data_IF_759601661866
#
_entry.id   IF_759601661866
#
_cell.length_a   1.000
_cell.length_b   1.000
_cell.length_c   1.000
_cell.angle_alpha   90.00
_cell.angle_beta   90.00
_cell.angle_gamma   90.00
#
_symmetry.space_group_name_H-M   'P 1'
#
loop_
_entity.id
_entity.type
_entity.pdbx_description
1 polymer ?
#
# COMPACT_ATOMS: atom_id res chain seq x y z
N UNK A 1 22.19 2.68 -7.31
CA UNK A 1 21.48 1.92 -7.25
C UNK A 1 20.33 1.79 -8.48
N UNK A 2 20.06 0.48 -9.05
CA UNK A 2 18.97 0.11 -9.76
C UNK A 2 17.73 -0.59 -9.15
N UNK A 3 16.84 -0.87 -9.67
CA UNK A 3 15.45 -1.70 -9.12
C UNK A 3 16.22 -2.71 -9.03
N UNK A 4 15.84 -3.48 -7.63
CA UNK A 4 16.57 -5.05 -7.68
C UNK A 4 15.69 -6.24 -8.30
N UNK A 5 14.55 -5.87 -8.55
CA UNK A 5 13.75 -7.07 -9.71
C UNK A 5 12.85 -6.37 -10.95
N UNK A 6 12.66 -7.04 -11.67
CA UNK A 6 12.09 -7.04 -12.33
C UNK A 6 10.48 -7.00 -12.33
N UNK A 7 9.73 -6.05 -12.16
CA UNK A 7 7.95 -5.70 -11.63
C UNK A 7 7.25 -5.82 -13.38
N UNK A 8 6.59 -7.60 -12.61
CA UNK A 8 5.78 -7.92 -13.98
C UNK A 8 4.57 -7.10 -13.42
N UNK A 9 4.13 -6.86 -11.97
CA UNK A 9 3.13 -7.27 -11.60
C UNK A 9 2.94 -6.51 -10.52
N UNK A 10 2.73 -5.32 -9.74
CA UNK A 10 2.03 -4.44 -8.94
C UNK A 10 0.75 -4.38 -8.28
N UNK A 11 0.36 -4.67 -7.05
CA UNK A 11 -1.08 -4.91 -5.94
C UNK A 11 -0.79 -4.15 -5.44
N UNK A 12 -1.62 -2.74 -4.97
CA UNK A 12 -1.17 -1.94 -3.65
C UNK A 12 -2.81 -2.47 -2.55
N UNK A 13 -2.73 -2.70 -1.85
CA UNK A 13 -3.26 -2.91 -0.57
C UNK A 13 -3.38 -2.19 0.46
N UNK A 14 -4.86 -1.69 0.54
CA UNK A 14 -5.56 -0.54 1.83
C UNK A 14 -5.70 -1.53 3.31
N UNK A 15 -4.73 -2.00 4.00
CA UNK A 15 -4.41 -2.68 5.33
C UNK A 15 -4.49 -2.06 6.47
N UNK A 16 -4.35 -0.72 5.98
CA UNK A 16 -4.23 -0.07 7.30
C UNK A 16 -5.50 0.47 8.44
N UNK A 17 -5.62 0.04 9.48
CA UNK A 17 -7.08 0.71 9.52
C UNK A 17 -7.54 1.83 9.85
N UNK A 18 -6.37 3.05 10.85
CA UNK A 18 -6.17 4.06 10.85
C UNK A 18 -6.08 5.05 9.30
N UNK A 19 -5.84 4.52 8.56
CA UNK A 19 -5.91 5.14 6.80
C UNK A 19 -7.36 4.79 6.44
N UNK A 20 -7.59 3.76 6.90
CA UNK A 20 -9.18 3.22 5.98
C UNK A 20 -10.08 4.33 6.92
N UNK A 21 -10.20 4.48 8.28
CA UNK A 21 -11.00 5.02 8.76
C UNK A 21 -10.89 6.80 9.00
N UNK A 22 -9.50 7.26 8.53
CA UNK A 22 -9.37 8.64 8.07
C UNK A 22 -10.38 8.78 6.90
N UNK A 23 -9.38 8.22 5.94
CA UNK A 23 -10.07 7.98 4.47
C UNK A 23 -11.61 8.54 4.44
N UNK A 24 -12.42 7.19 4.88
CA UNK A 24 -14.09 7.27 5.47
C UNK A 24 -14.41 8.28 5.89
N UNK A 25 -14.19 8.97 6.94
CA UNK A 25 -14.23 10.18 7.68
C UNK A 25 -14.26 11.69 6.74
N UNK A 26 -13.09 11.62 6.18
CA UNK A 26 -12.52 12.54 4.88
C UNK A 26 -13.74 12.60 3.93
N UNK A 27 -14.31 11.42 3.53
CA UNK A 27 -15.12 11.62 2.73
C UNK A 27 -16.97 11.29 2.71
N UNK A 28 -17.21 11.58 4.39
CA UNK A 28 -18.34 11.29 4.90
C UNK A 28 -18.87 10.49 5.42
N UNK A 29 -18.25 8.96 5.43
CA UNK A 29 -18.85 7.92 5.65
C UNK A 29 -18.12 6.96 6.41
N UNK A 30 -18.71 5.75 6.46
CA UNK A 30 -18.42 5.11 7.58
C UNK A 30 -17.22 3.87 7.00
N UNK A 31 -16.68 3.09 7.39
CA UNK A 31 -15.61 2.36 6.93
C UNK A 31 -16.16 0.86 6.98
N UNK A 32 -15.83 0.74 5.51
CA UNK A 32 -16.75 -0.55 4.64
C UNK A 32 -16.49 -1.39 5.27
N UNK A 33 -17.80 -2.32 5.36
CA UNK A 33 -17.82 -3.88 6.52
C UNK A 33 -16.78 -4.51 5.62
N UNK A 34 -16.34 -4.39 4.09
CA UNK A 34 -15.45 -5.51 3.30
C UNK A 34 -14.02 -5.11 4.07
N UNK A 35 -13.98 -3.77 4.63
CA UNK A 35 -12.40 -3.73 5.28
C UNK A 35 -11.96 -4.64 6.25
N UNK A 36 -12.59 -5.02 7.15
CA UNK A 36 -12.81 -6.29 8.37
C UNK A 36 -13.24 -7.70 7.62
N UNK A 37 -13.33 -7.71 6.32
CA UNK A 37 -14.07 -8.83 6.22
C UNK A 37 -12.90 -9.81 4.94
N UNK A 38 -12.05 -8.90 4.58
CA UNK A 38 -10.90 -9.01 3.61
C UNK A 38 -10.01 -7.78 3.46
N UNK A 39 -8.74 -8.02 3.07
CA UNK A 39 -7.62 -7.19 2.66
C UNK A 39 -8.06 -6.33 1.59
N UNK A 40 -8.60 -5.42 1.24
CA UNK A 40 -9.39 -4.30 -0.03
C UNK A 40 -8.16 -4.10 -0.76
N UNK A 41 -7.74 -4.28 -1.79
CA UNK A 41 -6.66 -4.04 -2.69
C UNK A 41 -7.00 -4.06 -4.92
N UNK A 42 -6.35 -3.02 -5.31
CA UNK A 42 -6.15 -3.22 -6.85
C UNK A 42 -5.10 -3.13 -7.38
N UNK A 43 -4.97 -3.20 -8.61
CA UNK A 43 -4.11 -3.46 -9.67
C UNK A 43 -3.42 -2.55 -10.05
N UNK A 44 -1.75 -2.10 -9.10
CA UNK A 44 -1.33 -0.90 -9.60
C UNK A 44 -0.24 -0.81 -10.41
N UNK A 45 0.55 -0.03 -11.19
CA UNK A 45 1.15 0.13 -12.43
C UNK A 45 2.59 0.10 -12.39
N UNK A 46 3.05 -1.82 -12.60
CA UNK A 46 4.28 -1.96 -12.36
C UNK A 46 5.18 -1.42 -13.52
N UNK A 47 4.95 -0.81 -14.82
CA UNK A 47 5.83 -0.04 -15.59
C UNK A 47 6.14 1.35 -14.83
N UNK A 48 5.33 2.35 -13.94
CA UNK A 48 6.06 3.26 -13.42
C UNK A 48 6.38 2.82 -12.00
N UNK A 49 6.56 1.72 -11.29
CA UNK A 49 7.90 1.34 -10.59
C UNK A 49 8.92 1.96 -10.70
N UNK A 50 9.57 3.11 -9.91
CA UNK A 50 10.97 3.50 -9.84
C UNK A 50 12.25 3.70 -8.89
N UNK A 51 12.73 3.86 -8.64
CA UNK A 51 14.18 3.25 -7.65
C UNK A 51 14.00 4.58 -6.84
N UNK A 52 14.88 4.74 -5.79
CA UNK A 52 14.75 5.67 -4.76
C UNK A 52 15.75 7.04 -5.42
N UNK A 53 15.74 7.77 -5.22
CA UNK A 53 16.02 9.09 -5.97
C UNK A 53 16.15 9.34 -7.82
N UNK A 54 15.20 8.56 -8.17
CA UNK A 54 14.55 9.20 -9.29
C UNK A 54 13.27 10.48 -9.15
N UNK A 55 13.56 11.23 -10.16
CA UNK A 55 12.93 12.46 -9.84
C UNK A 55 11.31 12.01 -10.11
N UNK A 56 10.32 12.57 -9.52
CA UNK A 56 9.14 12.40 -9.66
C UNK A 56 8.26 13.73 -9.81
N UNK A 57 8.14 13.26 -11.43
CA UNK A 57 7.19 14.48 -11.95
C UNK A 57 5.54 14.71 -11.27
N UNK A 58 5.26 16.18 -11.52
CA UNK A 58 4.14 16.41 -11.11
C UNK A 58 3.14 16.16 -12.27
N UNK A 59 2.21 15.53 -12.08
CA UNK A 59 1.46 14.80 -13.19
C UNK A 59 0.45 16.21 -13.59
N UNK A 60 -0.14 16.37 -14.88
CA UNK A 60 -1.52 16.05 -15.65
C UNK A 60 -2.20 15.34 -15.36
N UNK A 61 -3.59 15.84 -15.08
CA UNK A 61 -4.74 15.11 -15.51
C UNK A 61 -5.75 16.21 -15.25
N UNK A 62 -7.19 15.06 -15.63
CA UNK A 62 -8.42 15.75 -15.48
C UNK A 62 -8.91 15.70 -14.16
N UNK A 63 -9.52 16.89 -13.90
CA UNK A 63 -9.38 17.70 -12.48
C UNK A 63 -10.81 18.05 -12.44
N UNK A 64 -11.60 17.40 -11.25
CA UNK A 64 -13.23 18.09 -11.17
C UNK A 64 -12.73 19.48 -10.04
N UNK A 65 -13.41 20.62 -10.36
CA UNK A 65 -14.04 21.87 -9.96
C UNK A 65 -14.75 21.27 -8.75
N UNK A 66 -14.43 21.74 -7.51
CA UNK A 66 -15.58 21.37 -6.70
C UNK A 66 -16.60 22.68 -6.40
N UNK A 67 -16.75 23.24 -7.28
CA UNK A 67 -17.98 24.86 -7.10
C UNK A 67 -18.78 24.49 -8.54
N UNK A 68 -18.16 24.07 -9.48
CA UNK A 68 -19.21 24.17 -10.79
C UNK A 68 -18.72 22.66 -11.28
N UNK A 69 -18.52 21.87 -10.60
CA UNK A 69 -18.46 20.54 -11.13
C UNK A 69 -17.52 19.93 -12.62
N UNK A 70 -17.05 20.92 -12.99
CA UNK A 70 -16.61 20.89 -14.57
C UNK A 70 -15.43 20.07 -14.51
N UNK A 71 -15.20 19.82 -15.26
CA UNK A 71 -13.79 18.28 -15.27
C UNK A 71 -12.70 19.84 -16.51
N UNK A 72 -11.95 19.78 -15.98
CA UNK A 72 -10.50 20.45 -16.99
C UNK A 72 -9.01 19.72 -16.76
N UNK A 73 -8.76 19.38 -17.78
CA UNK A 73 -7.04 19.16 -17.84
C UNK A 73 -6.33 20.38 -17.28
N UNK A 74 -5.42 20.03 -16.36
CA UNK A 74 -4.09 20.86 -15.55
C UNK A 74 -3.10 20.20 -14.59
N UNK A 75 -2.35 20.63 -14.38
CA UNK A 75 -1.65 20.23 -13.59
C UNK A 75 -1.80 19.68 -12.09
N UNK A 76 -1.61 18.83 -12.06
CA UNK A 76 -2.30 18.56 -10.38
C UNK A 76 -1.80 19.51 -9.36
N UNK A 77 -2.40 20.11 -8.52
CA UNK A 77 -2.56 20.82 -7.18
C UNK A 77 -2.47 19.56 -5.69
N UNK A 78 -3.16 18.94 -5.66
CA UNK A 78 -3.36 17.70 -4.83
C UNK A 78 -2.00 16.56 -4.95
N UNK A 79 -0.80 16.94 -5.07
CA UNK A 79 0.07 15.66 -4.81
C UNK A 79 0.29 14.91 -3.37
N UNK A 80 0.68 14.22 -3.22
CA UNK A 80 0.56 13.39 -1.92
C UNK A 80 1.54 12.16 -2.00
N UNK A 81 2.05 12.21 -1.01
CA UNK A 81 3.02 11.00 -0.70
C UNK A 81 2.02 9.65 -0.07
N UNK A 82 2.08 8.45 0.08
CA UNK A 82 1.55 6.93 1.09
C UNK A 82 2.97 6.26 1.09
N UNK A 83 3.10 6.39 2.96
CA UNK A 83 4.59 5.98 3.44
C UNK A 83 3.53 4.13 3.42
N UNK A 84 4.54 2.91 2.94
CA UNK A 84 3.82 1.64 2.52
C UNK A 84 5.16 1.01 2.72
N UNK A 85 5.00 -0.06 2.64
CA UNK A 85 5.87 -1.37 2.57
C UNK A 85 6.00 -2.11 1.26
N UNK A 86 6.27 -2.94 0.79
CA UNK A 86 6.20 -3.43 -0.20
C UNK A 86 6.88 -4.96 -0.11
N UNK A 87 6.52 -6.06 -0.92
CA UNK A 87 6.64 -7.14 -0.59
C UNK A 87 7.09 -7.64 -2.11
N UNK A 88 8.19 -8.42 -2.22
CA UNK A 88 8.84 -9.20 -2.92
C UNK A 88 7.74 -10.67 -2.95
N UNK A 89 7.52 -11.18 -3.82
CA UNK A 89 7.00 -12.53 -3.80
C UNK A 89 8.02 -13.39 -4.92
N UNK A 90 8.41 -14.33 -4.11
CA UNK A 90 9.86 -15.48 -4.71
C UNK A 90 9.51 -16.44 -5.58
N UNK A 91 8.08 -16.82 -5.39
CA UNK A 91 8.09 -17.89 -6.10
C UNK A 91 6.42 -17.58 -6.92
N UNK A 92 6.21 -18.29 -8.26
CA UNK A 92 5.25 -18.00 -8.37
C UNK A 92 3.81 -18.89 -7.48
N UNK A 93 2.74 -18.38 -7.64
CA UNK A 93 1.28 -18.18 -7.34
C UNK A 93 0.63 -19.55 -8.14
N UNK A 94 0.36 -20.52 -7.36
CA UNK A 94 -0.38 -21.52 -8.03
C UNK A 94 -1.36 -21.39 -8.64
N UNK A 95 -1.50 -21.22 -9.48
CA UNK A 95 -3.61 -20.88 -10.24
C UNK A 95 -3.96 -21.52 -9.66
N UNK A 96 -5.65 -20.89 -9.17
CA UNK A 96 -6.41 -21.50 -9.14
C UNK A 96 -6.57 -21.99 -7.58
N UNK A 97 -5.44 -22.34 -6.98
CA UNK A 97 -5.27 -22.83 -5.29
C UNK A 97 -5.28 -21.52 -4.26
N UNK A 98 -6.18 -21.53 -3.57
CA UNK A 98 -6.13 -20.89 -1.93
C UNK A 98 -4.97 -21.12 -1.76
N UNK A 99 -4.11 -19.87 -1.26
CA UNK A 99 -2.87 -20.17 -0.82
C UNK A 99 -3.93 -19.80 0.87
N UNK A 100 -2.96 -20.43 1.54
CA UNK A 100 -3.20 -19.71 3.61
C UNK A 100 -2.52 -18.46 4.05
N UNK A 101 -2.88 -18.12 5.22
CA UNK A 101 -1.91 -17.06 5.86
C UNK A 101 -0.95 -17.72 6.20
N UNK A 102 -1.15 -19.11 6.66
CA UNK A 102 0.34 -19.72 7.02
C UNK A 102 1.25 -20.08 6.25
N UNK A 103 0.53 -20.51 5.07
CA UNK A 103 1.65 -20.63 3.50
C UNK A 103 2.44 -19.84 3.24
N UNK A 104 1.80 -18.00 3.32
CA UNK A 104 1.97 -16.90 2.55
C UNK A 104 3.48 -16.34 2.85
N UNK A 105 4.28 -16.83 4.00
CA UNK A 105 5.91 -16.18 4.18
C UNK A 105 6.77 -16.84 3.69
N UNK A 106 6.26 -18.33 2.98
CA UNK A 106 6.91 -19.27 1.83
C UNK A 106 7.08 -18.88 0.80
N UNK A 107 6.21 -17.41 0.17
CA UNK A 107 6.15 -16.87 -0.87
C UNK A 107 6.62 -15.67 -0.85
N UNK A 108 7.30 -15.06 0.18
CA UNK A 108 7.90 -13.74 0.33
C UNK A 108 9.21 -14.17 0.48
N UNK A 109 10.14 -12.84 -0.24
CA UNK A 109 11.09 -13.32 -0.32
C UNK A 109 11.81 -11.69 1.01
N UNK A 110 11.14 -11.02 0.37
CA UNK A 110 11.42 -10.05 1.21
C UNK A 110 10.98 -8.26 0.99
N UNK A 111 10.67 -7.57 2.06
CA UNK A 111 10.15 -5.91 2.29
C UNK A 111 11.03 -4.70 1.51
N UNK A 112 10.36 -4.27 0.41
CA UNK A 112 11.40 -2.73 0.47
C UNK A 112 10.42 -1.78 0.91
N UNK A 113 11.09 -0.14 1.08
CA UNK A 113 9.76 0.49 1.63
C UNK A 113 9.82 1.27 0.28
N UNK A 114 8.17 1.53 0.10
CA UNK A 114 7.32 2.11 -0.87
C UNK A 114 6.74 3.61 -0.73
N UNK A 115 6.80 4.30 -1.54
CA UNK A 115 6.04 5.33 -1.44
C UNK A 115 5.18 5.32 -3.04
N UNK A 116 4.06 5.75 -2.85
CA UNK A 116 2.83 5.10 -3.59
C UNK A 116 2.25 6.73 -3.76
N UNK A 117 3.45 7.25 -4.99
CA UNK A 117 2.79 9.16 -4.82
C UNK A 117 1.11 9.10 -5.61
N UNK A 118 0.75 9.73 -5.10
CA UNK A 118 -0.98 10.36 -5.08
C UNK A 118 -1.19 11.58 -5.58
N UNK A 119 -2.19 11.50 -6.80
CA UNK A 119 -2.38 12.84 -7.19
C UNK A 119 -3.88 13.00 -7.00
N UNK A 120 -4.39 13.17 -5.60
CA UNK A 120 -5.26 13.57 -5.08
C UNK A 120 -6.67 13.94 -6.09
N UNK A 121 -6.41 14.92 -6.54
CA UNK A 121 -7.29 15.70 -7.37
C UNK A 121 -7.49 15.12 -8.83
N UNK A 122 -6.67 14.57 -9.31
CA UNK A 122 -6.73 13.35 -10.42
C UNK A 122 -7.72 12.35 -9.85
N UNK A 123 -7.45 11.63 -8.60
CA UNK A 123 -8.12 10.05 -8.31
C UNK A 123 -9.40 10.40 -8.01
N UNK A 124 -9.57 11.62 -7.46
CA UNK A 124 -11.26 11.87 -6.94
C UNK A 124 -11.68 12.20 -8.17
N UNK A 125 -11.47 12.77 -9.71
CA UNK A 125 -11.85 12.87 -10.63
C UNK A 125 -12.25 11.48 -11.24
N UNK A 126 -11.15 10.58 -11.00
CA UNK A 126 -11.49 8.99 -11.85
C UNK A 126 -12.25 7.94 -11.32
N UNK A 127 -11.72 7.96 -9.92
CA UNK A 127 -11.72 6.59 -9.02
C UNK A 127 -13.34 5.96 -9.11
N UNK A 128 -14.23 6.74 -9.49
CA UNK A 128 -15.45 6.12 -9.54
C UNK A 128 -16.14 5.76 -11.00
N UNK A 129 -16.34 4.41 -11.08
CA UNK A 129 -16.78 3.18 -10.28
C UNK A 129 -15.43 2.20 -10.03
N UNK A 130 -14.48 2.48 -10.88
CA UNK A 130 -12.84 1.54 -11.14
C UNK A 130 -11.89 1.38 -10.29
N UNK A 131 -11.61 2.64 -9.19
CA UNK A 131 -11.07 2.65 -8.40
C UNK A 131 -9.68 3.67 -9.32
N UNK A 132 -8.81 3.47 -8.22
CA UNK A 132 -7.69 4.66 -8.34
C UNK A 132 -6.72 4.23 -9.81
N UNK A 133 -6.51 5.13 -10.69
CA UNK A 133 -5.98 5.33 -12.09
C UNK A 133 -4.35 5.89 -12.14
N UNK A 134 -4.82 7.14 -12.93
CA UNK A 134 -3.51 8.56 -13.63
C UNK A 134 -3.78 8.57 -12.15
N UNK A 135 -3.99 9.20 -11.06
CA UNK A 135 -4.27 9.70 -9.75
C UNK A 135 -2.67 9.11 -9.28
N UNK A 136 -2.74 7.07 -9.19
CA UNK A 136 -1.28 6.53 -8.77
C UNK A 136 -0.58 6.22 -9.85
N UNK A 137 -1.13 5.96 -10.97
CA UNK A 137 -0.15 5.31 -12.32
C UNK A 137 1.23 6.14 -12.76
N UNK A 138 1.23 7.18 -11.84
CA UNK A 138 2.33 8.48 -12.73
C UNK A 138 4.01 8.05 -12.04
N UNK A 139 3.77 7.79 -10.52
CA UNK A 139 5.05 7.26 -9.90
C UNK A 139 4.84 5.95 -8.92
N UNK A 140 5.76 5.21 -8.49
CA UNK A 140 5.71 4.38 -7.34
C UNK A 140 6.90 4.51 -6.69
N UNK A 141 7.72 4.90 -5.47
CA UNK A 141 9.15 4.56 -5.43
C UNK A 141 9.22 3.32 -5.00
N UNK A 142 10.46 2.88 -4.59
CA UNK A 142 10.98 1.67 -3.70
C UNK A 142 12.49 2.06 -3.43
N UNK A 143 12.52 1.69 -2.11
CA UNK A 143 13.95 1.61 -1.87
C UNK A 143 14.73 0.32 -2.72
N UNK A 144 16.07 0.77 -2.58
CA UNK A 144 16.99 -0.18 -3.82
C UNK A 144 17.56 -1.54 -3.00
N UNK A 145 17.33 -1.41 -1.41
CA UNK A 145 17.86 -2.67 -0.98
C UNK A 145 16.71 -3.59 -0.50
N UNK A 146 16.53 -4.95 -0.76
CA UNK A 146 15.70 -5.97 -0.25
C UNK A 146 15.93 -6.69 1.22
N UNK A 147 14.99 -6.45 2.30
CA UNK A 147 15.52 -6.91 3.67
C UNK A 147 14.70 -7.80 3.24
N UNK A 148 15.94 -9.45 3.37
CA UNK A 148 14.53 -10.61 3.36
C UNK A 148 14.11 -10.63 4.92
N UNK A 149 12.98 -11.45 4.86
CA UNK A 149 12.49 -12.15 6.20
C UNK A 149 12.98 -12.71 7.29
N UNK A 150 14.16 -13.30 7.01
CA UNK A 150 14.94 -13.77 8.15
C UNK A 150 15.76 -13.02 8.68
N UNK A 151 15.54 -11.93 8.11
CA UNK A 151 16.69 -10.48 9.38
C UNK A 151 15.58 -9.83 9.70
N UNK A 152 14.16 -10.07 9.81
CA UNK A 152 13.29 -9.48 10.42
C UNK A 152 12.47 -10.39 11.42
N UNK A 153 13.37 -11.68 11.22
CA UNK A 153 12.46 -12.98 12.54
C UNK A 153 13.09 -11.72 13.78
N UNK A 154 13.81 -11.04 14.27
CA UNK A 154 14.08 -10.25 15.95
C UNK A 154 12.99 -9.52 15.97
N UNK A 155 12.46 -8.46 14.87
CA UNK A 155 11.36 -8.03 14.90
C UNK A 155 9.93 -8.53 15.02
N UNK A 156 9.76 -9.93 14.83
CA UNK A 156 8.38 -10.28 14.86
C UNK A 156 7.51 -9.74 16.26
N UNK A 157 6.32 -9.40 16.17
CA UNK A 157 5.39 -9.19 17.18
C UNK A 157 3.93 -9.59 17.18
N UNK A 158 3.11 -9.37 17.62
CA UNK A 158 1.47 -9.80 17.69
C UNK A 158 1.37 -8.65 17.05
N UNK A 159 0.28 -9.21 15.62
CA UNK A 159 -0.43 -8.09 15.60
C UNK A 159 -1.34 -7.69 16.29
N UNK A 160 -1.20 -5.83 16.09
CA UNK A 160 -2.60 -5.01 16.86
C UNK A 160 -3.45 -4.43 16.08
N UNK A 161 -3.59 -5.40 14.74
CA UNK A 161 -4.52 -5.07 13.76
C UNK A 161 -6.10 -5.96 14.53
N UNK A 162 -7.51 -5.93 14.27
CA UNK A 162 -8.16 -6.50 14.35
C UNK A 162 -7.72 -8.23 13.60
N UNK A 163 -8.30 -8.97 15.13
CA UNK A 163 -7.96 -10.55 14.79
C UNK A 163 -8.74 -10.83 14.01
N UNK A 164 -8.66 -11.24 12.54
CA UNK A 164 -9.59 -11.79 11.53
C UNK A 164 -9.60 -13.26 12.38
N UNK A 165 -9.00 -13.45 13.05
CA UNK A 165 -9.70 -15.10 13.69
C UNK A 165 -10.23 -15.08 14.77
N UNK A 166 -10.74 -13.91 15.49
CA UNK A 166 -11.90 -13.27 16.21
C UNK A 166 -12.61 -13.13 16.09
N UNK A 167 -12.41 -11.52 15.16
CA UNK A 167 -13.78 -10.08 14.92
C UNK A 167 -13.67 -10.15 13.71
N UNK A 168 -12.52 -11.27 12.46
CA UNK A 168 -13.66 -11.21 10.77
C UNK A 168 -14.35 -11.72 10.91
N UNK A 169 -15.16 -10.69 10.40
CA UNK A 169 -16.51 -10.82 9.96
C UNK A 169 -17.19 -11.70 9.13
N UNK A 170 -16.23 -12.44 8.55
CA UNK A 170 -16.40 -13.76 7.34
C UNK A 170 -16.07 -15.21 8.30
N UNK A 171 -14.99 -14.91 9.20
CA UNK A 171 -14.22 -16.63 9.78
C UNK A 171 -13.96 -17.39 8.18
N UNK A 172 -13.31 -16.37 6.86
CA UNK A 172 -12.64 -17.62 6.19
C UNK A 172 -11.46 -18.07 6.60
N UNK A 173 -11.56 -19.45 7.07
CA UNK A 173 -10.02 -19.76 7.37
C UNK A 173 -8.68 -19.85 6.63
N UNK A 174 -9.18 -19.72 5.25
CA UNK A 174 -7.64 -19.48 4.62
C UNK A 174 -6.92 -18.20 5.04
N UNK A 175 -7.23 -17.07 5.45
CA UNK A 175 -6.92 -16.17 6.28
C UNK A 175 -6.70 -15.72 7.58
N UNK A 176 -6.33 -17.10 8.21
CA UNK A 176 -6.28 -17.55 9.71
C UNK A 176 -4.62 -17.60 9.75
N UNK A 177 -4.01 -17.06 10.46
CA UNK A 177 -2.34 -17.40 10.89
C UNK A 177 -2.33 -17.92 11.98
N UNK A 178 -2.21 -19.15 11.74
CA UNK A 178 -1.75 -19.38 13.45
C UNK A 178 -0.36 -19.42 14.54
N UNK A 179 0.44 -18.80 14.23
CA UNK A 179 0.95 -17.97 14.68
C UNK A 179 0.30 -16.62 14.97
N UNK A 180 0.61 -16.56 15.93
CA UNK A 180 0.28 -14.75 16.92
C UNK A 180 1.21 -13.97 16.45
N UNK A 181 2.71 -14.02 16.02
CA UNK A 181 3.35 -13.22 15.41
C UNK A 181 4.21 -12.99 14.47
N UNK A 182 2.79 -12.88 13.94
CA UNK A 182 2.77 -12.92 12.12
C UNK A 182 2.61 -11.64 11.56
N UNK A 183 3.77 -10.70 12.54
CA UNK A 183 3.84 -9.11 11.94
C UNK A 183 5.14 -8.50 12.66
N UNK A 184 5.72 -7.37 11.71
CA UNK A 184 6.71 -7.22 12.17
C UNK A 184 6.71 -5.34 13.10
N UNK A 185 7.34 -5.27 13.83
CA UNK A 185 7.53 -4.36 14.42
C UNK A 185 8.77 -3.63 13.97
N UNK A 186 8.53 -2.43 12.82
CA UNK A 186 9.11 -1.47 12.24
C UNK A 186 8.60 -0.18 12.34
N UNK A 187 10.06 0.75 12.56
CA UNK A 187 10.04 1.76 12.00
C UNK A 187 9.72 2.48 11.27
N UNK A 188 8.95 3.39 10.98
CA UNK A 188 9.35 4.46 9.92
C UNK A 188 9.49 5.74 10.24
N UNK A 189 10.14 6.68 9.61
CA UNK A 189 10.22 8.27 9.15
C UNK A 189 9.71 8.87 8.31
N UNK A 190 8.82 9.66 7.72
CA UNK A 190 9.00 10.25 6.71
C UNK A 190 9.45 11.68 6.84
N UNK A 191 10.01 12.43 6.42
CA UNK A 191 10.48 13.70 6.30
C UNK A 191 10.39 14.20 4.94
N UNK A 192 10.02 15.79 5.00
CA UNK A 192 9.89 16.45 3.81
C UNK A 192 10.91 17.95 3.80
N UNK A 193 11.55 17.69 2.48
CA UNK A 193 12.40 19.33 2.88
C UNK A 193 12.13 19.98 1.45
N UNK A 194 12.10 21.18 1.67
CA UNK A 194 11.76 21.76 0.00
C UNK A 194 13.32 22.60 0.01
N UNK A 195 13.34 23.05 -1.34
CA UNK A 195 14.96 23.94 -1.99
C UNK A 195 14.30 24.92 -1.28
N UNK A 196 13.65 25.93 -1.08
CA UNK A 196 13.63 27.06 -0.66
C UNK A 196 13.33 27.36 1.16
N UNK A 197 13.77 26.64 1.73
CA UNK A 197 13.83 27.04 3.24
C UNK A 197 14.05 25.97 3.67
N UNK A 198 15.11 26.08 4.58
CA UNK A 198 15.57 24.88 5.38
C UNK A 198 14.36 24.86 6.79
N UNK A 199 13.07 24.44 6.09
CA UNK A 199 12.04 24.11 7.23
C UNK A 199 12.27 22.77 8.22
N UNK A 200 13.17 22.53 9.20
CA UNK A 200 13.20 21.34 9.91
C UNK A 200 12.03 20.52 9.23
N UNK A 201 12.00 19.44 8.63
CA UNK A 201 11.15 19.06 8.01
C UNK A 201 10.17 17.78 9.10
N UNK A 202 8.56 17.85 9.33
CA UNK A 202 7.96 17.32 10.26
C UNK A 202 8.39 15.78 10.18
N UNK A 203 9.50 15.55 10.75
CA UNK A 203 9.43 13.81 11.18
C UNK A 203 8.37 13.51 11.31
N UNK A 204 7.67 12.64 10.68
CA UNK A 204 6.52 11.64 11.27
C UNK A 204 7.18 10.77 11.66
N UNK A 205 7.44 9.97 12.76
CA UNK A 205 7.62 8.42 13.04
C UNK A 205 6.32 7.84 13.18
N UNK A 206 5.76 6.31 12.88
CA UNK A 206 5.06 5.70 12.43
C UNK A 206 5.79 4.40 12.83
N UNK A 207 5.19 3.77 14.22
CA UNK A 207 5.52 2.21 13.78
C UNK A 207 3.99 1.37 13.38
N UNK A 208 5.25 0.53 12.60
CA UNK A 208 3.58 -0.28 11.48
C UNK A 208 3.80 -1.64 11.31
N UNK A 209 2.67 -2.05 12.62
CA UNK A 209 2.62 -3.24 12.49
C UNK A 209 1.70 -3.86 11.59
N UNK A 210 2.38 -4.52 10.50
CA UNK A 210 1.31 -4.42 8.96
C UNK A 210 1.05 -5.77 9.21
N UNK A 211 -0.03 -6.11 9.01
CA UNK A 211 -0.44 -7.62 8.92
C UNK A 211 -0.19 -8.30 6.90
N UNK A 212 1.09 -8.27 6.57
CA UNK A 212 1.12 -8.29 5.15
C UNK A 212 0.84 -10.03 4.52
N UNK A 213 0.98 -10.42 5.52
CA UNK A 213 0.94 -12.21 4.94
C UNK A 213 -0.93 -12.65 4.51
N UNK A 214 -1.62 -11.38 5.27
CA UNK A 214 -2.89 -11.55 4.61
C UNK A 214 -3.19 -11.77 2.76
N UNK A 215 -1.99 -10.53 2.55
CA UNK A 215 -2.52 -9.90 1.22
C UNK A 215 -1.94 -10.85 0.00
N UNK A 216 -0.99 -11.54 0.55
CA UNK A 216 -0.44 -12.56 -0.44
C UNK A 216 -1.42 -13.86 -0.52
N UNK A 217 -2.08 -13.87 0.37
CA UNK A 217 -3.33 -15.19 0.40
C UNK A 217 -4.55 -15.23 -0.49
N UNK A 218 -4.97 -13.69 -1.06
CA UNK A 218 -5.67 -13.34 -2.11
C UNK A 218 -5.35 -13.29 -3.51
N UNK A 219 -3.95 -13.09 -3.55
CA UNK A 219 -3.67 -12.71 -5.10
C UNK A 219 -4.00 -13.29 -6.41
N UNK A 220 -4.28 -14.55 -6.20
CA UNK A 220 -4.37 -15.65 -7.31
C UNK A 220 -5.63 -16.29 -7.07
N UNK A 221 -6.65 -15.83 -6.59
CA UNK A 221 -8.03 -16.74 -7.27
C UNK A 221 -9.08 -16.26 -8.19
N UNK A 222 -8.68 -15.76 -9.05
CA UNK A 222 -8.80 -15.13 -10.23
C UNK A 222 -8.64 -15.74 -11.54
#
# INVERSE_FOLDING_TARGET
>A
MHRPFNISNFTDFMCADVHVDNCSRLAGAATPPSHYAMPLGYNGRASSVVIDGEPVHRPHGMVRDPQTSSISFQQSQRVDFESEIGLFVSQPLPRGRTISADEASDYIFGIVLLNDWSARDVQFAEMTPLGPFNGKAFATSISPWVTTLDTLQGSKCASPAVDLRKEGSTGAAHLRHSDEKSTWDLEFEVSVSSKCKSVSGKTHKARACQALIHAVALVEKI
#
